data_IF_764561212102
#
_entry.id   IF_764561212102
#
_cell.length_a   1.000
_cell.length_b   1.000
_cell.length_c   1.000
_cell.angle_alpha   90.00
_cell.angle_beta   90.00
_cell.angle_gamma   90.00
#
_symmetry.space_group_name_H-M   'P 1'
#
loop_
_entity.id
_entity.type
_entity.pdbx_description
1 polymer ?
#
# COMPACT_ATOMS: atom_id res chain seq x y z
N UNK A 1 -10.66 26.49 -23.74
CA UNK A 1 -9.90 26.77 -22.23
C UNK A 1 -8.90 25.00 -21.56
N UNK A 2 -7.61 25.04 -21.57
CA UNK A 2 -7.52 23.88 -20.83
C UNK A 2 -6.84 24.05 -20.05
N UNK A 3 -7.97 23.52 -18.49
CA UNK A 3 -7.75 23.83 -17.05
C UNK A 3 -6.73 23.10 -16.34
N UNK A 4 -6.16 21.84 -16.82
CA UNK A 4 -5.30 20.78 -16.00
C UNK A 4 -4.52 20.65 -16.58
N UNK A 5 -2.77 20.45 -16.17
CA UNK A 5 -1.54 20.29 -17.11
C UNK A 5 -1.70 18.80 -16.81
N UNK A 6 -2.09 17.95 -17.72
CA UNK A 6 -2.19 16.14 -17.84
C UNK A 6 -0.41 15.84 -18.53
N UNK A 7 -0.03 14.60 -18.01
CA UNK A 7 1.28 14.62 -18.23
C UNK A 7 1.01 13.04 -18.41
N UNK A 8 1.98 12.27 -19.66
CA UNK A 8 1.63 11.11 -19.87
C UNK A 8 2.62 9.62 -19.07
N UNK A 9 1.76 8.76 -18.20
CA UNK A 9 2.51 8.29 -17.68
C UNK A 9 3.04 7.35 -18.54
N UNK A 10 4.26 6.40 -18.72
CA UNK A 10 4.33 5.30 -19.88
C UNK A 10 4.26 4.24 -19.22
N UNK A 11 3.75 3.44 -19.92
CA UNK A 11 2.66 1.96 -19.83
C UNK A 11 3.63 1.25 -19.40
N UNK A 12 4.07 0.43 -18.35
CA UNK A 12 5.26 -0.10 -17.76
C UNK A 12 5.16 -1.46 -18.71
N UNK A 13 5.83 -2.11 -19.30
CA UNK A 13 6.80 -3.33 -19.94
C UNK A 13 5.83 -4.71 -19.43
N UNK A 14 6.12 -4.68 -18.39
CA UNK A 14 5.58 -6.20 -17.32
C UNK A 14 4.39 -5.39 -16.80
N UNK A 15 3.52 -6.16 -17.04
CA UNK A 15 1.90 -5.95 -16.64
C UNK A 15 1.83 -6.96 -15.66
N UNK A 16 1.11 -6.58 -14.79
CA UNK A 16 0.29 -7.06 -13.35
C UNK A 16 -1.27 -7.59 -13.86
N UNK A 17 -1.01 -8.97 -13.19
CA UNK A 17 -2.46 -9.34 -13.67
C UNK A 17 -2.97 -10.07 -12.31
N UNK A 18 -4.04 -11.05 -11.81
CA UNK A 18 -4.66 -11.53 -11.19
C UNK A 18 -4.34 -12.64 -10.82
N UNK A 19 -3.09 -13.45 -11.00
CA UNK A 19 -2.25 -14.80 -10.61
C UNK A 19 -0.92 -14.27 -10.05
N UNK A 20 -1.02 -12.91 -9.84
CA UNK A 20 0.10 -12.48 -9.69
C UNK A 20 0.11 -12.13 -7.61
N UNK A 21 0.89 -12.39 -7.05
CA UNK A 21 0.77 -12.20 -5.41
C UNK A 21 1.48 -11.14 -5.32
N UNK A 22 0.88 -9.40 -4.58
CA UNK A 22 1.24 -8.20 -4.80
C UNK A 22 1.32 -8.17 -3.05
N UNK A 23 2.59 -7.78 -2.54
CA UNK A 23 2.55 -6.96 -1.33
C UNK A 23 2.85 -5.83 -1.47
N UNK A 24 1.65 -4.64 -0.84
CA UNK A 24 1.91 -3.89 -0.30
C UNK A 24 3.10 -3.23 1.28
N UNK A 25 3.71 -2.18 0.85
CA UNK A 25 4.26 -1.75 2.36
C UNK A 25 4.53 0.15 2.15
N UNK A 26 4.21 1.18 2.87
CA UNK A 26 4.40 2.62 3.27
C UNK A 26 3.59 2.99 3.86
N UNK A 27 3.44 4.07 3.36
CA UNK A 27 2.36 5.36 3.58
C UNK A 27 0.90 5.03 4.16
N UNK A 28 -0.09 5.73 4.50
CA UNK A 28 -1.53 5.16 4.61
C UNK A 28 -2.07 5.39 3.18
N UNK A 29 -1.52 5.91 2.05
CA UNK A 29 -1.57 5.61 0.59
C UNK A 29 -1.37 4.75 0.14
N UNK A 30 -0.29 3.71 0.88
CA UNK A 30 -0.26 2.34 0.41
C UNK A 30 -1.50 1.68 0.82
N UNK A 31 -2.26 1.95 1.72
CA UNK A 31 -3.77 0.88 2.17
C UNK A 31 -4.95 1.77 1.58
N UNK A 32 -5.40 2.89 0.94
CA UNK A 32 -5.69 3.11 -0.29
C UNK A 32 -5.67 2.52 -1.53
N UNK A 33 -4.42 2.17 -2.37
CA UNK A 33 -4.39 1.88 -3.19
C UNK A 33 -4.52 -0.16 -3.10
N UNK A 34 -3.88 -0.66 -1.53
CA UNK A 34 -3.77 -2.07 -1.46
C UNK A 34 -5.54 -2.38 -1.19
N UNK A 35 -5.98 -1.30 -0.76
CA UNK A 35 -7.84 -1.72 -0.20
C UNK A 35 -8.25 -2.07 -2.21
N UNK A 36 -8.00 -0.85 -3.29
CA UNK A 36 -8.72 -1.37 -4.08
C UNK A 36 -8.00 -2.36 -5.07
N UNK A 37 -6.31 -3.03 -4.75
CA UNK A 37 -6.14 -4.46 -5.16
C UNK A 37 -7.00 -5.20 -4.31
N UNK A 38 -7.01 -5.38 -3.10
CA UNK A 38 -8.28 -6.30 -2.60
C UNK A 38 -9.28 -6.30 -3.11
N UNK A 39 -10.54 -5.36 -2.97
CA UNK A 39 -11.80 -4.63 -3.44
C UNK A 39 -12.25 -5.66 -5.15
N UNK A 40 -10.54 -5.61 -5.86
CA UNK A 40 -10.82 -6.20 -7.25
C UNK A 40 -9.85 -7.04 -7.41
N UNK A 41 -9.87 -8.11 -6.03
CA UNK A 41 -9.56 -9.80 -5.82
C UNK A 41 -8.12 -9.66 -6.76
N UNK A 42 -7.51 -8.93 -6.40
CA UNK A 42 -6.13 -9.11 -6.62
C UNK A 42 -5.68 -10.05 -5.21
N UNK A 43 -4.16 -11.16 -5.18
CA UNK A 43 -3.73 -12.04 -4.06
C UNK A 43 -2.96 -10.83 -3.64
N UNK A 44 -3.42 -10.06 -2.52
CA UNK A 44 -2.39 -8.93 -1.83
C UNK A 44 -2.54 -9.14 -0.24
N UNK A 45 -0.87 -8.99 0.03
CA UNK A 45 -0.88 -8.42 1.76
C UNK A 45 -0.46 -7.13 1.88
N UNK A 46 -1.06 -6.35 2.48
CA UNK A 46 -1.47 -5.02 2.31
C UNK A 46 -0.67 -4.21 3.49
N UNK A 47 0.62 -3.71 3.86
CA UNK A 47 0.84 -2.84 4.67
C UNK A 47 0.79 -3.71 6.39
N UNK A 48 1.67 -5.27 6.30
CA UNK A 48 1.45 -5.88 6.93
C UNK A 48 1.82 -5.07 8.28
N UNK A 49 2.56 -4.37 8.63
CA UNK A 49 2.55 -3.48 9.65
C UNK A 49 2.40 -2.09 9.93
N UNK A 50 1.64 -2.24 9.14
CA UNK A 50 0.82 -1.12 9.47
C UNK A 50 1.40 -0.11 8.81
N UNK A 51 1.06 0.98 8.62
CA UNK A 51 1.80 2.61 7.72
C UNK A 51 2.96 2.63 8.75
N UNK A 52 3.55 2.73 7.68
CA UNK A 52 5.20 3.12 7.66
C UNK A 52 5.83 4.02 6.99
N UNK A 53 6.28 5.43 7.30
CA UNK A 53 6.49 6.34 5.66
C UNK A 53 7.75 6.55 5.28
N UNK A 54 8.87 6.19 6.12
CA UNK A 54 10.50 6.30 5.47
C UNK A 54 10.90 5.54 5.13
N UNK A 55 11.88 5.20 4.27
CA UNK A 55 12.75 4.44 3.61
C UNK A 55 13.11 3.28 4.72
N UNK A 56 13.81 4.30 5.87
CA UNK A 56 14.93 3.02 6.94
C UNK A 56 14.06 2.50 7.70
N UNK A 57 13.07 2.34 7.96
CA UNK A 57 11.99 1.30 8.85
C UNK A 57 11.45 0.65 8.18
N UNK A 58 10.94 0.90 6.74
CA UNK A 58 10.56 -0.25 5.20
C UNK A 58 11.93 -0.89 5.53
N UNK A 59 13.25 -0.80 5.42
CA UNK A 59 14.50 -1.43 5.24
C UNK A 59 14.56 -2.62 6.18
N UNK A 60 14.29 -1.85 7.21
CA UNK A 60 14.57 -2.79 8.75
C UNK A 60 13.71 -3.85 8.65
N UNK A 61 12.20 -3.75 8.45
CA UNK A 61 11.19 -4.72 8.30
C UNK A 61 11.42 -5.47 7.57
N UNK A 62 11.64 -5.04 6.38
CA UNK A 62 11.96 -6.35 5.23
C UNK A 62 13.04 -6.81 5.48
N UNK A 63 14.15 -6.49 5.70
CA UNK A 63 15.56 -7.35 6.37
C UNK A 63 15.17 -8.06 7.34
N UNK A 64 14.03 -7.75 8.21
CA UNK A 64 13.94 -8.66 9.74
C UNK A 64 13.09 -9.72 9.26
N UNK A 65 12.24 -9.28 8.08
CA UNK A 65 11.25 -10.44 7.46
C UNK A 65 12.00 -11.53 6.44
N UNK A 66 12.78 -11.29 5.85
CA UNK A 66 13.55 -11.95 4.85
C UNK A 66 14.64 -12.91 5.47
N UNK A 67 15.08 -12.31 6.83
CA UNK A 67 15.95 -12.97 7.71
C UNK A 67 15.68 -14.10 9.04
N UNK A 68 14.26 -13.80 8.63
CA UNK A 68 13.01 -14.23 9.98
C UNK A 68 13.94 -14.00 11.45
N UNK A 69 14.39 -12.42 11.80
CA UNK A 69 14.88 -11.99 12.40
C UNK A 69 13.72 -11.53 13.84
N UNK A 70 13.39 -12.78 14.72
CA UNK A 70 12.10 -11.88 15.62
C UNK A 70 12.10 -11.30 16.28
N UNK A 71 11.04 -10.78 17.10
CA UNK A 71 11.28 -9.79 18.38
C UNK A 71 11.39 -10.55 19.53
N UNK A 72 11.87 -10.23 20.52
CA UNK A 72 11.82 -10.71 21.86
C UNK A 72 11.16 -9.41 23.04
N UNK A 73 10.51 -9.62 23.96
CA UNK A 73 10.43 -8.72 25.31
C UNK A 73 11.29 -7.72 25.33
N UNK A 74 12.41 -7.69 25.21
CA UNK A 74 13.41 -6.30 25.30
C UNK A 74 13.28 -5.33 24.49
N UNK A 75 12.75 -5.57 23.24
CA UNK A 75 12.20 -4.82 22.10
C UNK A 75 10.74 -3.55 22.46
N UNK A 76 10.05 -4.13 23.73
CA UNK A 76 8.93 -3.93 23.93
C UNK A 76 8.78 -3.15 24.93
N UNK A 77 8.23 -1.98 24.82
CA UNK A 77 8.05 -0.58 25.32
C UNK A 77 6.79 -0.27 25.91
N UNK A 78 6.74 0.01 26.90
CA UNK A 78 5.35 0.88 27.81
C UNK A 78 5.48 2.22 27.84
N UNK A 79 3.91 2.97 27.41
CA UNK A 79 3.49 3.93 27.78
C UNK A 79 2.31 3.96 28.07
N UNK A 80 1.87 4.55 29.39
CA UNK A 80 0.89 4.39 30.05
C UNK A 80 0.54 2.87 30.44
N UNK A 81 -0.74 2.20 30.17
CA UNK A 81 -1.43 1.17 30.01
C UNK A 81 -0.85 0.04 28.94
N UNK A 82 -0.29 0.51 27.74
CA UNK A 82 -0.30 0.51 26.60
C UNK A 82 1.46 -0.69 26.52
N UNK A 83 1.78 -1.41 25.92
CA UNK A 83 2.79 -2.06 25.44
C UNK A 83 2.63 -1.68 23.57
N UNK A 84 4.01 -1.33 23.58
CA UNK A 84 4.47 -1.33 22.15
C UNK A 84 5.76 -1.58 21.31
N UNK A 85 5.81 -1.73 20.05
CA UNK A 85 7.40 -1.58 19.36
C UNK A 85 7.82 -0.13 18.23
N UNK A 86 8.23 0.24 18.84
CA UNK A 86 8.77 1.41 17.80
C UNK A 86 9.04 1.57 16.24
N UNK A 87 9.17 -0.10 16.10
CA UNK A 87 9.60 -0.75 14.60
C UNK A 87 8.00 -1.17 14.03
N UNK A 88 7.30 -0.42 14.41
CA UNK A 88 6.02 -0.86 13.71
C UNK A 88 4.61 0.44 14.02
N UNK A 89 3.48 0.15 13.44
CA UNK A 89 2.85 1.03 13.65
C UNK A 89 1.75 0.81 14.69
N UNK A 90 0.63 1.70 15.30
CA UNK A 90 0.00 1.58 16.94
C UNK A 90 -0.88 0.50 17.04
N UNK A 91 -1.43 -0.03 15.67
CA UNK A 91 -2.12 -1.48 15.53
C UNK A 91 -1.47 -2.47 16.25
N UNK A 92 -0.16 -2.73 16.45
CA UNK A 92 0.76 -3.58 17.18
C UNK A 92 0.09 -3.35 18.84
N UNK A 93 0.38 -2.39 19.44
CA UNK A 93 -0.09 -1.99 20.38
C UNK A 93 -0.82 -3.07 21.55
N UNK A 94 -0.53 -3.81 22.56
CA UNK A 94 -1.33 -4.85 23.00
C UNK A 94 -1.09 -4.55 24.60
N UNK A 95 -2.21 -5.01 25.74
CA UNK A 95 -2.03 -4.61 26.86
C UNK A 95 -0.94 -5.46 27.81
N UNK A 96 -0.08 -6.48 27.20
CA UNK A 96 0.59 -7.30 27.81
C UNK A 96 2.66 -6.72 26.75
N UNK A 97 3.15 -7.28 26.94
CA UNK A 97 4.69 -7.43 25.95
C UNK A 97 4.43 -8.75 25.68
N UNK A 98 4.05 -10.43 25.97
CA UNK A 98 3.78 -11.35 25.39
C UNK A 98 3.05 -11.16 24.00
N UNK A 99 1.72 -10.48 23.96
CA UNK A 99 1.01 -9.91 23.07
C UNK A 99 1.37 -9.45 21.51
N UNK A 100 1.93 -8.02 22.22
CA UNK A 100 2.94 -7.42 20.78
C UNK A 100 4.06 -8.62 20.20
N UNK A 101 4.65 -9.58 21.35
CA UNK A 101 5.89 -10.01 20.60
C UNK A 101 5.32 -11.07 19.78
N UNK A 102 4.35 -11.60 20.12
CA UNK A 102 3.31 -13.19 19.28
C UNK A 102 2.98 -12.48 17.84
N UNK A 103 2.50 -10.69 17.86
CA UNK A 103 1.96 -10.03 17.04
C UNK A 103 2.88 -10.11 16.29
N UNK A 104 4.12 -9.38 16.58
CA UNK A 104 5.21 -9.24 15.89
C UNK A 104 5.64 -10.45 14.94
N UNK A 105 5.80 -11.39 15.83
CA UNK A 105 6.69 -12.59 15.20
C UNK A 105 5.77 -13.40 14.32
N UNK A 106 4.20 -13.30 14.45
CA UNK A 106 3.05 -14.19 13.43
C UNK A 106 3.38 -13.13 12.41
N UNK A 107 3.49 -11.64 12.27
CA UNK A 107 3.42 -10.94 11.38
C UNK A 107 4.76 -10.86 10.40
N UNK A 108 6.14 -11.19 10.75
CA UNK A 108 7.27 -11.57 10.64
C UNK A 108 7.40 -12.95 9.46
N UNK A 109 6.62 -14.38 10.34
CA UNK A 109 6.26 -15.15 9.44
C UNK A 109 5.17 -15.08 8.32
N UNK A 110 4.51 -14.64 8.19
CA UNK A 110 3.22 -13.99 7.18
C UNK A 110 4.17 -13.62 6.20
N UNK A 111 5.01 -12.32 6.40
CA UNK A 111 5.86 -11.53 5.13
C UNK A 111 7.09 -12.58 4.81
N UNK A 112 7.72 -13.12 5.74
CA UNK A 112 8.49 -13.81 5.03
C UNK A 112 7.79 -15.13 3.94
N UNK A 113 6.93 -16.20 4.66
CA UNK A 113 6.15 -16.84 3.74
C UNK A 113 5.87 -16.16 2.49
N UNK A 114 4.99 -15.09 2.23
CA UNK A 114 4.66 -14.13 1.91
C UNK A 114 5.30 -13.58 0.32
N UNK A 115 6.79 -13.13 1.10
CA UNK A 115 7.77 -12.37 0.15
C UNK A 115 8.72 -13.28 -0.36
N UNK A 116 8.75 -14.42 -0.35
CA UNK A 116 9.32 -15.60 -1.24
C UNK A 116 8.72 -16.01 -3.15
N UNK A 117 7.43 -15.99 -2.56
CA UNK A 117 5.96 -15.97 -3.57
C UNK A 117 5.82 -14.84 -4.28
N UNK A 118 6.53 -13.61 -3.68
CA UNK A 118 5.46 -12.37 -4.01
C UNK A 118 6.28 -11.96 -5.59
N UNK A 119 5.50 -11.54 -6.21
CA UNK A 119 5.67 -11.34 -7.60
C UNK A 119 5.70 -9.75 -7.72
N UNK A 120 5.28 -8.74 -7.21
CA UNK A 120 4.73 -7.31 -7.16
C UNK A 120 4.99 -6.69 -5.78
N UNK A 121 5.90 -5.88 -5.66
CA UNK A 121 6.38 -5.39 -4.11
C UNK A 121 6.07 -3.54 -4.71
N UNK A 122 4.98 -3.55 -3.83
CA UNK A 122 4.67 -1.71 -3.67
C UNK A 122 5.14 -1.05 -2.55
N UNK A 123 5.87 -0.15 -2.60
CA UNK A 123 6.48 0.64 -1.80
C UNK A 123 6.13 1.73 -2.03
N UNK A 124 5.29 2.93 -1.03
CA UNK A 124 4.86 4.36 -0.94
C UNK A 124 5.64 5.23 -0.04
N UNK A 125 6.49 5.83 -0.30
CA UNK A 125 6.95 6.80 0.69
C UNK A 125 6.76 7.70 0.90
N UNK A 126 6.51 8.02 2.51
CA UNK A 126 5.72 9.18 2.89
C UNK A 126 6.49 10.32 3.29
N UNK A 127 7.89 9.69 3.53
CA UNK A 127 8.57 11.33 4.31
C UNK A 127 10.10 10.85 4.54
N UNK A 128 10.74 11.67 4.33
CA UNK A 128 12.11 11.91 4.41
C UNK A 128 12.70 12.16 6.34
N UNK A 129 11.34 12.62 6.60
CA UNK A 129 11.52 12.82 8.54
C UNK A 129 11.43 11.55 8.62
N UNK A 130 12.67 11.44 9.88
CA UNK A 130 12.62 10.00 11.04
C UNK A 130 12.52 11.02 12.19
N UNK A 131 12.42 10.09 13.17
CA UNK A 131 12.47 10.41 14.74
C UNK A 131 13.51 9.13 15.08
N UNK A 132 14.50 10.06 16.09
CA UNK A 132 15.29 8.96 16.16
C UNK A 132 15.27 9.15 17.94
N UNK A 133 15.06 7.80 18.33
CA UNK A 133 15.09 7.99 19.57
C UNK A 133 15.91 7.81 20.61
N UNK A 134 16.29 9.17 21.32
CA UNK A 134 17.82 9.60 21.97
C UNK A 134 18.74 8.47 22.65
N UNK A 135 18.01 7.71 23.92
CA UNK A 135 18.41 6.78 24.57
C UNK A 135 19.14 5.65 24.09
N UNK A 136 18.40 5.52 22.44
CA UNK A 136 19.26 4.05 21.65
C UNK A 136 19.72 4.20 20.51
N UNK A 137 19.77 5.69 20.12
CA UNK A 137 20.14 5.96 18.79
C UNK A 137 19.54 5.40 17.98
N UNK A 138 18.34 5.01 18.07
CA UNK A 138 17.51 4.21 17.29
C UNK A 138 16.73 4.86 15.75
N UNK A 139 16.37 4.73 14.73
CA UNK A 139 15.18 5.10 14.04
C UNK A 139 14.09 4.58 14.61
N UNK A 140 13.20 4.89 14.49
CA UNK A 140 11.76 5.12 15.04
C UNK A 140 10.40 4.94 13.82
N UNK A 141 9.73 3.97 13.50
CA UNK A 141 8.73 4.35 12.69
C UNK A 141 7.74 4.49 13.08
N UNK A 142 7.24 4.98 14.73
CA UNK A 142 5.85 5.35 15.54
C UNK A 142 7.09 5.55 16.52
N UNK A 143 6.38 6.88 16.88
CA UNK A 143 6.33 7.62 18.43
C UNK A 143 5.59 6.90 19.22
N UNK A 144 4.54 6.48 19.28
CA UNK A 144 3.45 5.91 20.55
C UNK A 144 2.86 7.02 21.10
N UNK A 145 3.15 8.21 21.12
CA UNK A 145 2.30 8.97 21.91
C UNK A 145 3.40 9.33 22.98
N UNK A 146 4.94 9.00 23.31
CA UNK A 146 5.80 9.40 23.74
C UNK A 146 6.34 10.69 23.87
N UNK A 147 6.66 10.97 24.91
CA UNK A 147 6.56 12.97 24.56
C UNK A 147 7.77 12.77 23.82
N UNK A 148 7.80 14.10 23.07
CA UNK A 148 8.41 14.25 22.03
C UNK A 148 10.25 14.23 22.39
N UNK A 149 10.19 15.26 23.72
CA UNK A 149 11.92 15.03 24.00
C UNK A 149 12.70 14.12 24.05
N UNK A 150 11.76 12.68 23.98
CA UNK A 150 12.91 11.61 24.03
C UNK A 150 13.41 11.42 22.36
N UNK A 151 13.27 12.51 21.67
CA UNK A 151 13.25 11.96 19.82
C UNK A 151 13.87 13.16 19.24
N UNK A 152 14.94 13.09 18.75
CA UNK A 152 15.64 13.96 17.64
C UNK A 152 15.22 13.70 16.67
N UNK A 153 14.11 15.01 15.92
CA UNK A 153 13.89 14.77 14.89
C UNK A 153 15.36 15.22 13.40
N UNK A 154 15.26 14.43 12.41
CA UNK A 154 16.42 14.50 11.75
C UNK A 154 15.69 14.30 10.09
N UNK A 155 16.16 15.22 8.89
CA UNK A 155 15.70 15.07 7.91
C UNK A 155 16.88 14.09 6.94
N UNK A 156 16.63 12.95 6.52
CA UNK A 156 17.35 12.17 5.80
C UNK A 156 17.47 12.70 4.44
N UNK A 157 19.16 12.30 4.44
CA UNK A 157 19.08 12.79 2.71
C UNK A 157 18.86 12.18 1.91
N UNK A 158 18.72 12.79 0.75
CA UNK A 158 18.72 11.86 -0.77
C UNK A 158 19.68 10.19 -0.68
N UNK A 159 20.50 10.64 -0.27
CA UNK A 159 21.69 9.29 -0.39
C UNK A 159 21.16 8.23 0.50
N UNK A 160 20.84 8.75 2.03
CA UNK A 160 20.11 7.90 3.08
C UNK A 160 18.73 7.02 2.22
N UNK A 161 17.86 7.80 1.51
CA UNK A 161 16.81 6.76 1.02
C UNK A 161 17.43 6.17 0.17
N UNK A 162 17.86 6.82 -0.96
CA UNK A 162 18.72 5.88 -1.62
C UNK A 162 19.32 4.62 -1.44
N UNK A 163 20.50 4.20 -0.40
CA UNK A 163 21.47 3.72 0.08
C UNK A 163 19.83 2.33 0.28
N UNK A 164 19.26 3.16 1.72
CA UNK A 164 18.11 2.34 2.26
C UNK A 164 17.10 1.43 1.78
N UNK A 165 17.19 2.25 0.10
CA UNK A 165 16.53 1.53 -1.08
C UNK A 165 16.97 0.66 -1.75
N UNK A 166 18.09 1.02 -2.23
CA UNK A 166 18.80 -0.17 -3.12
C UNK A 166 19.29 -1.44 -2.05
N UNK A 167 19.61 -1.48 -0.83
CA UNK A 167 19.36 -3.13 -0.20
C UNK A 167 18.27 -3.72 -0.03
N UNK A 168 16.81 -2.94 -0.05
CA UNK A 168 15.61 -3.45 -0.30
C UNK A 168 15.89 -4.36 -1.30
N UNK A 169 15.76 -3.34 -2.85
CA UNK A 169 15.24 -3.78 -4.05
C UNK A 169 16.78 -5.08 -4.21
N UNK A 170 18.21 -4.93 -3.88
CA UNK A 170 19.39 -5.88 -3.93
C UNK A 170 19.47 -7.41 -3.12
N UNK A 171 18.18 -7.05 -2.39
CA UNK A 171 17.71 -8.28 -0.79
C UNK A 171 16.61 -8.98 -1.61
N UNK A 172 15.84 -8.26 -2.12
CA UNK A 172 14.61 -8.46 -2.89
C UNK A 172 14.80 -9.34 -4.13
N UNK A 173 16.18 -8.54 -4.81
CA UNK A 173 16.46 -9.48 -6.37
C UNK A 173 16.98 -10.72 -5.88
N UNK A 174 17.42 -10.92 -5.24
CA UNK A 174 18.39 -12.16 -4.48
C UNK A 174 17.41 -13.05 -3.85
N UNK A 175 16.33 -12.81 -3.08
CA UNK A 175 15.23 -13.50 -3.49
C UNK A 175 14.65 -14.06 -4.72
N UNK A 176 14.21 -13.62 -5.40
CA UNK A 176 13.57 -13.51 -6.87
C UNK A 176 13.88 -12.96 -7.82
N UNK A 177 14.65 -13.28 -8.62
CA UNK A 177 15.02 -12.37 -9.85
C UNK A 177 14.51 -11.80 -10.90
N UNK A 178 13.14 -12.45 -10.94
CA UNK A 178 12.17 -11.85 -11.15
C UNK A 178 10.77 -10.88 -10.95
N UNK A 179 10.91 -10.36 -9.68
CA UNK A 179 10.10 -9.58 -8.78
C UNK A 179 10.40 -8.14 -9.98
N UNK A 180 9.19 -7.75 -9.48
CA UNK A 180 8.41 -6.59 -10.37
C UNK A 180 8.67 -5.54 -8.83
N UNK A 181 9.33 -4.36 -8.43
CA UNK A 181 9.11 -3.08 -7.48
C UNK A 181 8.48 -2.00 -7.77
N UNK A 182 7.30 -1.62 -7.67
CA UNK A 182 6.79 0.10 -8.16
C UNK A 182 7.35 0.58 -6.50
N UNK A 183 7.74 1.38 -6.94
CA UNK A 183 8.27 2.90 -6.40
C UNK A 183 7.00 4.40 -6.08
N UNK A 184 6.73 4.66 -5.25
CA UNK A 184 5.88 5.94 -5.29
C UNK A 184 6.52 6.97 -4.18
N UNK A 185 5.40 7.97 -4.72
CA UNK A 185 5.76 9.38 -3.66
C UNK A 185 4.30 9.19 -3.33
N UNK A 186 4.22 9.24 -1.67
CA UNK A 186 2.51 9.77 -1.20
C UNK A 186 2.04 11.06 -1.69
N UNK A 187 1.03 11.36 -1.92
CA UNK A 187 0.47 12.34 -2.64
C UNK A 187 -0.21 12.87 -1.28
N UNK A 188 -0.04 12.06 -0.16
CA UNK A 188 -0.50 13.34 1.02
C UNK A 188 0.98 13.98 1.60
N UNK A 189 0.42 15.07 1.98
CA UNK A 189 0.66 16.34 2.48
C UNK A 189 1.45 16.17 3.95
N UNK A 190 2.49 16.45 4.39
CA UNK A 190 3.03 16.46 5.88
C UNK A 190 3.03 17.68 5.89
N UNK A 191 2.43 18.47 6.30
CA UNK A 191 2.65 19.75 6.75
C UNK A 191 3.05 20.08 8.05
N UNK A 192 2.97 19.19 8.77
CA UNK A 192 2.76 19.52 10.32
C UNK A 192 4.14 20.81 11.30
N UNK A 193 5.20 20.17 9.92
CA UNK A 193 6.80 21.00 10.18
C UNK A 193 6.56 22.42 8.83
N UNK A 194 6.10 22.46 8.29
CA UNK A 194 6.03 23.64 6.99
C UNK A 194 5.61 23.09 6.26
N UNK A 195 5.31 23.76 4.66
CA UNK A 195 5.23 23.33 3.97
C UNK A 195 6.68 23.39 3.23
N UNK A 196 7.68 24.49 3.27
CA UNK A 196 8.93 23.98 2.76
C UNK A 196 9.70 22.78 3.05
N UNK A 197 9.69 22.47 4.28
CA UNK A 197 9.78 21.31 5.27
C UNK A 197 9.08 19.84 4.61
N UNK A 198 7.99 20.09 4.42
CA UNK A 198 7.22 18.78 3.28
C UNK A 198 7.74 18.87 1.74
N UNK A 199 8.03 20.11 1.11
CA UNK A 199 8.24 19.55 -0.37
C UNK A 199 10.15 19.50 0.08
N UNK A 200 10.84 20.38 0.64
CA UNK A 200 12.17 19.23 0.94
C UNK A 200 12.26 17.29 0.72
N UNK A 201 11.58 17.19 1.85
CA UNK A 201 11.17 15.90 2.30
C UNK A 201 10.94 15.41 0.86
N UNK A 202 10.10 15.59 0.32
CA UNK A 202 9.29 15.02 -0.90
C UNK A 202 10.45 15.38 -1.87
N UNK A 203 10.94 16.01 -2.15
CA UNK A 203 12.07 16.18 -3.47
C UNK A 203 13.37 14.95 -3.00
N UNK A 204 13.45 15.41 -1.86
CA UNK A 204 14.70 14.10 -1.81
C UNK A 204 14.01 12.77 -1.57
N UNK A 205 12.80 12.18 -1.76
CA UNK A 205 12.13 10.88 -1.54
C UNK A 205 12.40 10.89 -3.47
N UNK A 206 11.40 11.79 -4.13
CA UNK A 206 11.82 11.88 -5.67
C UNK A 206 13.14 11.41 -6.07
N UNK A 207 13.95 12.67 -5.57
CA UNK A 207 15.40 12.16 -6.32
C UNK A 207 15.87 10.60 -5.86
N UNK A 208 15.80 10.13 -4.72
CA UNK A 208 16.38 8.97 -4.72
C UNK A 208 15.60 7.60 -5.41
N UNK A 209 14.30 7.95 -5.87
CA UNK A 209 13.59 6.69 -6.59
C UNK A 209 13.94 7.15 -7.76
N UNK A 210 14.17 8.17 -8.39
CA UNK A 210 14.47 8.50 -9.95
C UNK A 210 15.80 7.85 -9.91
N UNK A 211 16.89 7.75 -8.97
CA UNK A 211 18.12 7.39 -9.09
C UNK A 211 18.04 5.65 -9.03
N UNK A 212 16.67 5.01 -8.45
CA UNK A 212 16.75 3.84 -8.01
C UNK A 212 16.24 3.48 -9.19
N UNK A 213 15.05 4.01 -10.07
CA UNK A 213 14.62 3.25 -11.07
C UNK A 213 15.36 3.61 -12.44
N UNK A 214 16.52 4.63 -12.47
CA UNK A 214 17.68 4.08 -13.19
C UNK A 214 18.43 3.20 -13.07
N UNK A 215 18.70 2.66 -11.61
CA UNK A 215 20.18 1.76 -11.41
C UNK A 215 19.81 0.45 -11.78
N UNK A 216 18.02 0.33 -11.33
CA UNK A 216 17.52 -1.12 -11.06
C UNK A 216 16.36 -1.42 -12.24
N UNK A 217 16.51 -2.35 -13.36
CA UNK A 217 15.47 -2.66 -14.39
C UNK A 217 14.49 -2.79 -13.70
N UNK A 218 14.27 -3.70 -12.18
CA UNK A 218 13.26 -4.62 -11.99
C UNK A 218 12.44 -3.26 -11.14
N UNK A 219 12.62 -2.00 -11.18
CA UNK A 219 12.15 -0.96 -10.20
C UNK A 219 11.54 0.04 -11.10
N UNK A 220 9.82 0.11 -11.21
CA UNK A 220 9.05 1.06 -11.91
C UNK A 220 8.70 2.60 -10.60
N UNK A 221 8.55 3.70 -11.14
CA UNK A 221 8.30 4.55 -10.78
C UNK A 221 6.88 5.19 -11.45
N UNK A 222 5.99 4.68 -10.04
CA UNK A 222 4.27 5.63 -10.69
C UNK A 222 4.65 6.85 -9.88
N UNK A 223 4.20 7.90 -10.76
CA UNK A 223 4.10 9.32 -10.37
C UNK A 223 2.89 9.54 -9.52
N UNK A 224 2.25 8.94 -8.17
CA UNK A 224 1.08 9.39 -7.67
C UNK A 224 1.01 10.51 -6.94
N UNK A 225 2.42 11.25 -6.48
CA UNK A 225 2.50 12.68 -5.81
C UNK A 225 1.87 13.54 -6.95
N UNK A 226 2.85 13.75 -8.49
CA UNK A 226 2.38 14.34 -9.44
C UNK A 226 0.97 14.64 -10.05
N UNK A 227 0.24 13.45 -9.97
CA UNK A 227 -0.90 13.42 -9.96
C UNK A 227 -1.62 13.99 -9.94
N UNK A 228 -1.35 14.50 -8.21
CA UNK A 228 -2.27 15.62 -7.52
C UNK A 228 -1.55 16.93 -7.51
N UNK A 229 -0.54 16.87 -7.27
CA UNK A 229 0.16 18.35 -7.58
C UNK A 229 0.01 18.85 -8.96
N UNK A 230 -0.26 18.04 -10.09
CA UNK A 230 0.15 18.80 -11.54
C UNK A 230 -1.27 18.79 -12.29
N UNK A 231 -1.57 17.58 -11.75
CA UNK A 231 -2.81 17.07 -12.79
C UNK A 231 -3.96 17.22 -12.07
N UNK A 232 -4.37 17.03 -10.74
CA UNK A 232 -5.13 17.35 -10.23
C UNK A 232 -4.98 18.74 -8.98
N UNK A 233 -4.56 19.61 -9.57
CA UNK A 233 -3.88 20.93 -8.91
C UNK A 233 -5.19 21.79 -8.67
N UNK A 234 -5.92 21.35 -7.96
CA UNK A 234 -7.07 21.86 -7.02
C UNK A 234 -7.29 21.52 -5.47
N UNK A 235 -7.47 22.27 -4.61
CA UNK A 235 -8.09 22.23 -3.35
C UNK A 235 -9.40 21.07 -3.30
N UNK A 236 -10.34 21.18 -4.31
CA UNK A 236 -11.43 20.16 -4.44
C UNK A 236 -11.08 18.55 -4.03
N UNK A 237 -9.68 18.39 -4.90
CA UNK A 237 -8.75 17.13 -4.66
C UNK A 237 -8.41 16.48 -2.96
N UNK A 238 -8.55 17.34 -2.57
CA UNK A 238 -8.23 17.36 -1.55
C UNK A 238 -9.41 16.92 -0.06
N UNK A 239 -9.53 16.54 0.71
CA UNK A 239 -10.48 16.42 1.92
C UNK A 239 -10.06 17.69 3.06
N UNK A 240 -10.94 18.00 3.45
CA UNK A 240 -11.34 18.73 4.42
C UNK A 240 -10.25 19.28 5.49
N UNK A 241 -8.99 17.73 5.72
CA UNK A 241 -7.95 18.47 6.51
C UNK A 241 -6.96 18.78 5.39
N UNK A 242 -7.36 19.95 3.90
CA UNK A 242 -6.16 20.02 3.10
C UNK A 242 -4.91 19.47 3.10
N UNK A 243 -4.67 17.89 3.73
CA UNK A 243 -3.47 17.04 3.58
C UNK A 243 -3.79 15.56 2.67
N UNK A 244 -5.07 15.30 2.99
CA UNK A 244 -5.27 13.80 2.37
C UNK A 244 -5.86 13.69 0.89
N UNK A 245 -5.95 13.25 -0.04
CA UNK A 245 -6.72 13.35 -1.38
C UNK A 245 -8.49 12.75 -0.53
N UNK A 246 -8.73 13.44 -1.40
CA UNK A 246 -10.64 12.68 -1.55
C UNK A 246 -10.40 11.35 -2.06
N UNK A 247 -11.74 10.51 -2.26
CA UNK A 247 -11.91 9.36 -2.74
C UNK A 247 -11.94 9.68 -4.45
N UNK A 248 -12.63 10.39 -4.69
CA UNK A 248 -12.49 11.19 -6.17
C UNK A 248 -10.85 10.80 -7.22
N UNK A 249 -10.06 11.76 -5.84
CA UNK A 249 -8.78 11.74 -6.61
C UNK A 249 -8.07 10.62 -6.25
N UNK A 250 -8.03 9.93 -5.15
CA UNK A 250 -7.75 8.23 -5.47
C UNK A 250 -8.05 7.29 -6.26
N UNK A 251 -9.44 7.58 -6.45
CA UNK A 251 -9.80 7.02 -8.16
C UNK A 251 -9.46 7.29 -9.36
N UNK A 252 -8.98 8.33 -9.05
CA UNK A 252 -8.61 8.35 -10.84
C UNK A 252 -7.12 8.08 -10.52
N UNK A 253 -6.30 8.15 -9.63
CA UNK A 253 -5.23 7.58 -9.16
C UNK A 253 -4.67 6.11 -9.81
N UNK A 254 -5.70 5.49 -9.24
CA UNK A 254 -6.21 3.78 -9.40
C UNK A 254 -6.43 3.85 -10.70
N UNK A 255 -7.45 4.77 -11.73
CA UNK A 255 -7.54 4.14 -12.72
C UNK A 255 -5.84 4.44 -13.47
N UNK A 256 -5.15 5.65 -13.38
CA UNK A 256 -3.93 5.98 -13.98
C UNK A 256 -2.92 4.64 -13.82
N UNK A 257 -3.39 4.23 -12.03
CA UNK A 257 -1.97 3.01 -11.90
C UNK A 257 -2.59 1.72 -12.51
N UNK A 258 -4.28 1.59 -13.23
CA UNK A 258 -4.30 0.72 -13.77
C UNK A 258 -4.06 0.35 -15.41
N UNK A 259 -3.87 2.07 -16.00
CA UNK A 259 -3.47 1.82 -17.15
C UNK A 259 -2.16 1.65 -17.52
N UNK A 260 -1.28 1.69 -16.42
CA UNK A 260 0.09 2.04 -16.51
C UNK A 260 0.81 0.41 -16.22
N UNK A 261 -0.10 -0.61 -15.22
CA UNK A 261 0.54 -1.68 -14.89
C UNK A 261 -0.70 -2.79 -15.15
N UNK A 262 -1.64 -2.95 -15.52
CA UNK A 262 -2.85 -3.59 -15.92
C UNK A 262 -2.76 -4.06 -17.28
N UNK A 263 -2.83 -5.24 -17.72
CA UNK A 263 -3.01 -5.37 -19.13
C UNK A 263 -4.72 -5.40 -19.70
N UNK A 264 -4.90 -5.48 -20.69
CA UNK A 264 -6.35 -5.18 -20.85
C UNK A 264 -7.17 -6.43 -20.48
N UNK A 265 -6.73 -7.62 -20.35
CA UNK A 265 -7.73 -8.86 -19.65
C UNK A 265 -7.72 -8.64 -18.29
N UNK A 266 -6.75 -8.16 -17.59
CA UNK A 266 -6.99 -7.33 -16.12
C UNK A 266 -8.15 -6.57 -16.24
N UNK A 267 -7.95 -5.52 -16.61
CA UNK A 267 -8.82 -4.16 -16.38
C UNK A 267 -10.37 -4.75 -17.15
N UNK A 268 -10.47 -5.83 -17.70
CA UNK A 268 -11.72 -6.44 -18.20
C UNK A 268 -12.07 -7.06 -17.33
N UNK A 269 -11.54 -7.48 -15.95
CA UNK A 269 -11.77 -8.39 -15.07
C UNK A 269 -12.23 -7.66 -14.32
N UNK A 270 -11.50 -6.53 -13.95
CA UNK A 270 -11.80 -5.46 -12.65
C UNK A 270 -12.98 -4.77 -12.89
N UNK A 271 -13.23 -4.45 -14.85
CA UNK A 271 -14.54 -4.19 -14.85
C UNK A 271 -15.98 -5.02 -14.18
N UNK A 272 -15.65 -6.26 -14.47
CA UNK A 272 -16.80 -6.89 -14.22
C UNK A 272 -16.71 -7.30 -12.58
N UNK A 273 -15.69 -7.53 -12.07
CA UNK A 273 -15.24 -7.08 -10.64
C UNK A 273 -16.46 -6.54 -9.60
N UNK A 274 -16.25 -4.80 -10.00
CA UNK A 274 -16.68 -3.87 -9.92
C UNK A 274 -18.13 -4.16 -10.21
N UNK A 275 -19.00 -4.61 -11.44
CA UNK A 275 -20.32 -4.73 -11.38
C UNK A 275 -20.50 -5.73 -10.38
N UNK A 276 -20.08 -6.64 -10.13
CA UNK A 276 -20.14 -7.98 -9.35
C UNK A 276 -20.25 -6.95 -7.88
N UNK A 277 -19.79 -6.37 -7.14
CA UNK A 277 -19.47 -5.90 -6.37
C UNK A 277 -20.47 -4.71 -5.61
N UNK A 278 -21.16 -4.15 -7.16
CA UNK A 278 -21.89 -2.99 -6.87
C UNK A 278 -23.41 -3.71 -7.10
N UNK A 279 -23.33 -4.87 -7.59
CA UNK A 279 -24.80 -5.79 -7.51
C UNK A 279 -24.80 -6.49 -5.66
N UNK A 280 -23.97 -6.38 -5.33
CA UNK A 280 -23.80 -7.13 -3.84
C UNK A 280 -24.56 -6.12 -2.75
N UNK A 281 -24.28 -4.96 -3.33
CA UNK A 281 -24.45 -3.84 -1.93
C UNK A 281 -25.93 -3.51 -2.20
N UNK A 282 -26.54 -3.73 -3.66
CA UNK A 282 -27.29 -3.11 -4.22
C UNK A 282 -28.79 -3.76 -3.27
N UNK A 283 -29.24 -3.00 -3.03
CA UNK A 283 -30.60 -2.86 -2.26
C UNK A 283 -32.32 -3.41 -3.14
N UNK A 284 -32.64 -4.28 -3.41
CA UNK A 284 -33.87 -4.00 -4.91
C UNK A 284 -35.36 -3.67 -3.98
N UNK A 285 -35.88 -3.19 -4.89
CA UNK A 285 -37.36 -2.79 -4.17
C UNK A 285 -38.06 -3.64 -4.39
N UNK A 286 -37.79 -4.71 -4.89
CA UNK A 286 -38.66 -6.51 -4.40
C UNK A 286 -37.61 -7.37 -4.97
N UNK A 287 -37.01 -8.12 -3.70
CA UNK A 287 -36.43 -8.96 -4.30
C UNK A 287 -37.06 -10.56 -4.87
N UNK A 288 -38.42 -10.61 -4.89
CA UNK A 288 -39.36 -11.64 -5.55
C UNK A 288 -39.54 -10.98 -7.08
N UNK A 289 -38.99 -10.22 -7.39
CA UNK A 289 -39.26 -10.00 -9.05
C UNK A 289 -38.34 -10.98 -9.52
N UNK A 290 -39.26 -11.44 -11.08
CA UNK A 290 -38.80 -11.86 -12.00
C UNK A 290 -37.48 -11.06 -13.14
N UNK A 291 -37.03 -9.91 -12.59
CA UNK A 291 -36.47 -9.24 -13.00
C UNK A 291 -35.01 -9.47 -12.56
N UNK A 292 -35.44 -9.22 -11.16
CA UNK A 292 -34.25 -8.90 -9.71
C UNK A 292 -33.91 -10.45 -10.15
N UNK A 293 -34.51 -11.37 -10.23
CA UNK A 293 -34.27 -13.28 -10.21
C UNK A 293 -33.12 -13.42 -11.41
N UNK A 294 -33.48 -12.66 -12.25
CA UNK A 294 -32.76 -13.01 -13.39
C UNK A 294 -31.57 -12.29 -13.23
N UNK A 295 -31.72 -10.65 -13.18
CA UNK A 295 -30.34 -9.80 -12.64
C UNK A 295 -29.76 -10.94 -11.92
N UNK A 296 -29.67 -11.55 -10.81
CA UNK A 296 -29.07 -12.33 -10.15
C UNK A 296 -28.53 -13.40 -10.43
N UNK A 297 -28.50 -14.37 -11.15
CA UNK A 297 -28.61 -15.40 -12.00
C UNK A 297 -27.31 -14.99 -12.71
N UNK A 298 -27.92 -13.61 -13.93
CA UNK A 298 -26.92 -13.05 -14.22
C UNK A 298 -25.44 -12.79 -14.31
N UNK A 299 -25.67 -12.12 -12.52
CA UNK A 299 -24.28 -11.76 -11.74
C UNK A 299 -23.68 -13.36 -11.43
N UNK A 300 -24.18 -14.43 -11.13
CA UNK A 300 -23.59 -15.45 -11.15
C UNK A 300 -23.13 -16.17 -11.98
N UNK A 301 -23.60 -15.94 -13.28
CA UNK A 301 -22.90 -16.33 -14.75
C UNK A 301 -21.86 -15.34 -15.35
N UNK A 302 -21.35 -14.36 -14.29
CA UNK A 302 -20.42 -13.26 -14.69
C UNK A 302 -19.01 -14.30 -13.90
N UNK A 303 -19.91 -14.47 -12.67
CA UNK A 303 -18.48 -15.14 -11.37
C UNK A 303 -18.12 -15.94 -12.24
N UNK A 304 -19.05 -17.12 -12.46
CA UNK A 304 -18.32 -18.20 -13.08
C UNK A 304 -17.99 -18.20 -14.32
N UNK A 305 -17.83 -17.03 -15.21
CA UNK A 305 -17.22 -16.66 -16.80
C UNK A 305 -16.14 -16.15 -15.94
N UNK A 306 -15.54 -15.46 -14.78
CA UNK A 306 -14.13 -14.83 -14.34
C UNK A 306 -13.67 -16.13 -13.33
N UNK A 307 -13.86 -16.85 -12.98
CA UNK A 307 -13.62 -18.38 -12.61
C UNK A 307 -12.91 -19.23 -13.59
N UNK A 308 -13.83 -19.70 -14.98
CA UNK A 308 -13.49 -19.93 -16.18
C UNK A 308 -11.94 -19.54 -16.59
N UNK A 309 -11.00 -19.56 -15.72
CA UNK A 309 -9.25 -19.60 -16.37
C UNK A 309 -8.82 -18.39 -15.38
N UNK A 310 -8.92 -18.24 -14.15
CA UNK A 310 -8.25 -17.22 -13.36
C UNK A 310 -8.86 -18.63 -11.79
N UNK A 311 -7.32 -18.20 -10.84
CA UNK A 311 -7.96 -18.52 -9.62
C UNK A 311 -8.33 -17.71 -8.16
N UNK A 312 -9.36 -16.51 -9.00
CA UNK A 312 -10.11 -15.94 -8.45
C UNK A 312 -10.91 -16.32 -7.33
N UNK A 313 -11.01 -15.85 -6.20
CA UNK A 313 -12.10 -16.67 -5.25
C UNK A 313 -13.23 -15.64 -5.03
N UNK A 314 -14.39 -16.53 -5.59
CA UNK A 314 -15.85 -16.14 -5.47
C UNK A 314 -16.90 -16.46 -4.52
N UNK A 315 -16.44 -17.81 -3.82
CA UNK A 315 -17.34 -18.69 -3.22
C UNK A 315 -18.08 -18.09 -2.06
N UNK A 316 -17.84 -17.10 -1.38
CA UNK A 316 -18.70 -15.72 -0.62
C UNK A 316 -19.35 -15.32 -1.13
N UNK A 317 -18.97 -14.64 -2.22
CA UNK A 317 -20.14 -14.13 -3.14
C UNK A 317 -21.41 -14.69 -4.02
N UNK A 318 -20.86 -15.73 -3.98
CA UNK A 318 -21.68 -17.40 -4.74
C UNK A 318 -22.73 -17.68 -4.12
N UNK A 319 -22.50 -18.03 -2.70
CA UNK A 319 -23.04 -18.31 -1.41
C UNK A 319 -24.35 -17.69 -1.18
N UNK A 320 -23.65 -16.16 -0.98
CA UNK A 320 -24.75 -15.23 -0.44
C UNK A 320 -25.48 -14.94 -1.89
N UNK A 321 -24.94 -14.61 -2.91
CA UNK A 321 -26.07 -14.24 -4.87
C UNK A 321 -27.15 -15.66 -4.65
N UNK A 322 -26.73 -16.95 -4.03
CA UNK A 322 -27.74 -18.07 -4.22
C UNK A 322 -28.69 -18.26 -3.08
N UNK A 323 -28.25 -17.78 -1.63
CA UNK A 323 -29.27 -17.75 -1.06
C UNK A 323 -30.06 -16.49 -0.95
N UNK A 324 -30.37 -15.83 -2.10
CA UNK A 324 -31.13 -14.74 -2.52
C UNK A 324 -31.59 -15.00 -3.85
N UNK A 325 -31.80 -16.37 -4.21
CA UNK A 325 -32.38 -17.39 -5.42
C UNK A 325 -33.85 -17.69 -5.06
N UNK A 326 -34.71 -17.80 -5.43
CA UNK A 326 -35.99 -17.87 -4.85
C UNK A 326 -36.34 -19.69 -5.94
#
# INVERSE_FOLDING_TARGET
MQFRTTFQISPSDEKINHQQKILTIGSCFSDEIGNRLLYSKFNGLINPFGTIFNALSIQNLIRRSISEEYYKEIDVHQNGEQFFCFDVHSSFNALSKEKVVEHLNSTIKEVHHFIHSCDVIMITLGTSWVYNLSSENKIVANCHKVEAKQFDKTLLSTEDNYNALSLIVEDLIQLNPTIKIITTVSPVRHIKDGITENNVSKARLLDALYQLNLNYKQVDYFPSYELILDDLRDYRFFKEDMIHPTEQAVDYIWEKFGETFFNSSTQTIIQKINKIQSALHHRPFNETSESHQKFLKKIIAMIEEIEKGNTIDFEQEKEFLQSKII
#
